data_IF_389946443973
#
_entry.id   IF_389946443973
#
_cell.length_a   1.000
_cell.length_b   1.000
_cell.length_c   1.000
_cell.angle_alpha   90.00
_cell.angle_beta   90.00
_cell.angle_gamma   90.00
#
_symmetry.space_group_name_H-M   'P 1'
#
loop_
_entity.id
_entity.type
_entity.pdbx_description
1 polymer ?
#
# COMPACT_ATOMS: atom_id res chain seq x y z
N UNK A 1 -31.98 -8.58 55.67
CA UNK A 1 -30.76 -8.89 55.30
C UNK A 1 -30.70 -9.78 53.70
N UNK A 2 -31.85 -10.58 53.99
CA UNK A 2 -32.20 -11.45 52.16
C UNK A 2 -32.39 -11.08 51.06
N UNK A 3 -32.80 -9.11 50.68
CA UNK A 3 -32.71 -8.46 49.29
C UNK A 3 -31.08 -8.38 48.92
N UNK A 4 -29.90 -7.96 49.90
CA UNK A 4 -28.97 -7.86 49.85
C UNK A 4 -28.11 -9.07 49.33
N UNK A 5 -28.62 -10.08 49.62
CA UNK A 5 -28.07 -11.49 49.14
C UNK A 5 -28.78 -11.89 47.68
N UNK A 6 -30.22 -11.47 47.70
CA UNK A 6 -30.39 -11.70 46.08
C UNK A 6 -29.75 -10.29 45.23
N UNK A 7 -29.66 -9.32 45.25
CA UNK A 7 -28.60 -8.39 44.33
C UNK A 7 -27.75 -8.80 43.95
N UNK A 8 -26.79 -9.49 44.92
CA UNK A 8 -25.24 -9.76 44.87
C UNK A 8 -25.04 -10.88 43.46
N UNK A 9 -26.14 -12.37 43.96
CA UNK A 9 -26.32 -13.30 43.04
C UNK A 9 -26.76 -12.75 41.89
N UNK A 10 -27.47 -11.94 41.55
CA UNK A 10 -28.14 -11.87 39.85
C UNK A 10 -27.26 -10.54 39.21
N UNK A 11 -26.20 -10.16 40.36
CA UNK A 11 -25.10 -9.46 39.93
C UNK A 11 -23.66 -10.37 39.07
N UNK A 12 -23.53 -11.47 39.98
CA UNK A 12 -23.03 -12.53 39.58
C UNK A 12 -23.05 -12.96 38.39
N UNK A 13 -24.38 -13.58 38.29
CA UNK A 13 -25.20 -14.12 37.11
C UNK A 13 -25.05 -13.08 35.93
N UNK A 14 -25.47 -12.07 36.32
CA UNK A 14 -25.08 -10.98 35.26
C UNK A 14 -23.90 -10.66 34.12
N UNK A 15 -22.70 -11.14 35.27
CA UNK A 15 -21.60 -10.80 35.39
C UNK A 15 -20.99 -12.27 34.51
N UNK A 16 -21.85 -12.82 34.88
CA UNK A 16 -21.35 -14.66 33.99
C UNK A 16 -22.17 -14.90 32.79
N UNK A 17 -22.97 -13.80 32.50
CA UNK A 17 -23.75 -13.61 31.24
C UNK A 17 -22.87 -13.66 29.88
N UNK A 18 -22.77 -14.58 28.72
CA UNK A 18 -22.36 -14.27 28.09
C UNK A 18 -21.97 -13.42 27.13
N UNK A 19 -22.81 -12.46 27.36
CA UNK A 19 -22.53 -11.24 26.46
C UNK A 19 -21.97 -10.03 27.47
N UNK A 20 -21.80 -10.26 28.93
CA UNK A 20 -21.02 -8.97 29.57
C UNK A 20 -19.88 -9.42 29.48
N UNK A 21 -19.63 -10.90 29.58
CA UNK A 21 -18.06 -11.50 29.71
C UNK A 21 -17.12 -11.23 28.24
N UNK A 22 -18.44 -11.07 27.02
CA UNK A 22 -17.89 -11.07 25.84
C UNK A 22 -17.69 -9.03 25.67
N UNK A 23 -18.27 -9.09 26.27
CA UNK A 23 -18.09 -7.00 26.42
C UNK A 23 -17.00 -6.78 26.78
N UNK A 24 -16.73 -7.18 28.25
CA UNK A 24 -15.59 -7.14 29.28
C UNK A 24 -14.08 -7.78 28.47
N UNK A 25 -14.59 -8.89 27.74
CA UNK A 25 -12.96 -9.47 26.75
C UNK A 25 -12.44 -8.20 25.68
N UNK A 26 -14.00 -7.95 25.20
CA UNK A 26 -13.57 -6.39 23.98
C UNK A 26 -12.78 -5.80 24.63
N UNK A 27 -13.64 -4.90 25.84
CA UNK A 27 -12.88 -4.15 26.80
C UNK A 27 -11.50 -4.22 27.10
N UNK A 28 -11.15 -5.04 27.56
CA UNK A 28 -9.65 -5.74 28.24
C UNK A 28 -8.73 -6.07 26.69
N UNK A 29 -9.13 -6.50 25.44
CA UNK A 29 -8.63 -6.21 24.53
C UNK A 29 -8.43 -4.83 23.85
N UNK A 30 -9.00 -4.24 23.80
CA UNK A 30 -9.51 -2.83 23.14
C UNK A 30 -8.04 -1.69 24.09
N UNK A 31 -7.70 -2.23 25.57
CA UNK A 31 -6.97 -1.73 26.48
C UNK A 31 -5.43 -2.18 26.22
N UNK A 32 -5.86 -3.31 26.16
CA UNK A 32 -4.22 -4.06 26.00
C UNK A 32 -3.77 -3.62 24.48
N UNK A 33 -4.68 -3.38 23.19
CA UNK A 33 -4.33 -3.28 22.25
C UNK A 33 -3.61 -1.62 22.42
N UNK A 34 -4.80 -1.00 23.16
CA UNK A 34 -4.18 0.67 23.44
C UNK A 34 -3.13 0.78 23.96
N UNK A 35 -2.54 0.16 24.96
CA UNK A 35 -1.59 0.55 25.99
C UNK A 35 -0.53 -0.30 25.22
N UNK A 36 -0.30 -1.25 24.31
CA UNK A 36 0.58 -1.90 23.47
C UNK A 36 1.07 -1.11 22.52
N UNK A 37 0.06 -0.45 21.71
CA UNK A 37 0.30 0.45 20.37
C UNK A 37 0.29 1.91 20.47
N UNK A 38 0.30 2.66 21.87
CA UNK A 38 0.87 3.77 22.60
C UNK A 38 2.01 4.21 21.63
N UNK A 39 1.79 5.50 20.69
CA UNK A 39 2.84 5.76 19.70
C UNK A 39 3.96 6.88 21.03
N UNK A 40 5.06 6.64 21.10
CA UNK A 40 6.29 7.21 21.93
C UNK A 40 6.21 8.63 22.02
N UNK A 41 6.37 9.45 22.90
CA UNK A 41 6.11 10.42 22.77
C UNK A 41 7.76 11.49 22.06
N UNK A 42 8.43 10.85 21.53
CA UNK A 42 9.15 11.93 20.43
C UNK A 42 9.17 11.60 18.88
N UNK A 43 8.25 10.85 18.44
CA UNK A 43 8.04 11.57 17.30
C UNK A 43 7.75 12.42 16.91
N UNK A 44 7.94 12.84 15.69
CA UNK A 44 8.18 14.69 14.92
C UNK A 44 6.58 14.32 14.13
N UNK A 45 5.86 15.74 14.44
CA UNK A 45 4.67 16.03 13.25
C UNK A 45 5.31 16.18 12.06
N UNK A 46 4.28 15.34 11.34
CA UNK A 46 4.57 14.54 10.08
C UNK A 46 4.27 15.87 9.04
N UNK A 47 5.23 16.52 7.85
CA UNK A 47 4.66 17.41 6.91
C UNK A 47 3.43 17.12 6.69
N UNK A 48 3.15 18.66 6.29
CA UNK A 48 1.65 19.03 5.65
C UNK A 48 2.31 18.66 3.82
N UNK A 49 1.20 17.56 3.25
CA UNK A 49 1.08 17.50 1.81
C UNK A 49 0.71 19.16 1.13
N UNK A 50 0.99 19.46 0.26
CA UNK A 50 -0.06 20.33 -0.70
C UNK A 50 -0.90 19.48 -1.62
N UNK A 51 -2.34 20.02 -2.17
CA UNK A 51 -3.17 19.45 -3.03
C UNK A 51 -2.97 20.02 -4.39
N UNK A 52 -3.35 18.28 -5.27
CA UNK A 52 -3.39 18.84 -6.68
C UNK A 52 -2.08 18.70 -7.67
N UNK A 53 -1.11 18.53 -7.47
CA UNK A 53 0.10 18.96 -8.41
C UNK A 53 0.94 17.73 -9.15
N UNK A 54 1.48 17.12 -7.95
CA UNK A 54 2.62 16.35 -7.84
C UNK A 54 3.23 16.45 -9.02
N UNK A 55 3.70 15.27 -9.60
CA UNK A 55 4.95 15.09 -11.09
C UNK A 55 4.31 15.16 -12.19
N UNK A 56 3.29 15.73 -12.05
CA UNK A 56 2.26 15.27 -13.20
C UNK A 56 3.12 15.85 -14.57
N UNK A 57 3.94 16.69 -14.39
CA UNK A 57 4.97 17.66 -15.74
C UNK A 57 6.26 16.17 -16.51
N UNK A 58 5.76 15.14 -15.47
CA UNK A 58 6.93 14.22 -16.24
C UNK A 58 5.86 12.39 -16.63
N UNK A 59 4.90 12.99 -16.93
CA UNK A 59 3.80 11.72 -18.10
C UNK A 59 4.76 12.05 -18.94
N UNK A 60 5.30 10.74 -19.19
CA UNK A 60 6.26 10.40 -20.60
C UNK A 60 4.76 9.85 -21.84
N UNK A 61 4.73 11.12 -22.15
CA UNK A 61 4.02 11.41 -23.46
C UNK A 61 4.17 10.08 -24.49
N UNK A 62 5.20 9.48 -24.80
CA UNK A 62 5.85 8.73 -25.91
C UNK A 62 5.03 7.80 -26.07
N UNK A 63 4.23 6.85 -24.86
CA UNK A 63 3.43 5.74 -24.98
C UNK A 63 1.81 6.13 -24.33
N UNK A 64 1.63 7.35 -24.45
CA UNK A 64 -0.02 7.83 -23.97
C UNK A 64 -0.41 8.17 -25.56
N UNK A 65 0.16 8.52 -26.09
CA UNK A 65 -1.02 8.19 -27.50
C UNK A 65 -1.57 7.13 -27.63
N UNK A 66 -0.66 5.51 -27.04
CA UNK A 66 -1.75 4.77 -27.20
C UNK A 66 -2.74 4.58 -27.09
N UNK A 67 -3.02 5.00 -25.67
CA UNK A 67 -4.71 5.19 -24.98
C UNK A 67 -5.16 6.57 -25.97
N UNK A 68 -4.47 7.44 -26.07
CA UNK A 68 -5.22 8.56 -27.01
C UNK A 68 -5.88 8.03 -28.63
N UNK A 69 -4.92 7.30 -29.29
CA UNK A 69 -5.38 6.62 -30.57
C UNK A 69 -6.42 5.56 -30.56
N UNK A 70 -6.84 4.79 -29.24
CA UNK A 70 -7.89 4.21 -28.95
C UNK A 70 -9.14 5.11 -28.94
N UNK A 71 -9.12 6.38 -27.98
CA UNK A 71 -10.05 7.38 -28.09
C UNK A 71 -10.29 7.41 -30.00
N UNK A 72 -9.43 8.13 -30.35
CA UNK A 72 -9.33 8.30 -31.81
C UNK A 72 -10.69 7.47 -32.25
N UNK A 73 -9.95 5.83 -32.63
CA UNK A 73 -10.63 5.00 -33.57
C UNK A 73 -12.09 4.86 -32.97
N UNK A 74 -12.54 5.71 -31.93
CA UNK A 74 -14.44 5.68 -31.34
C UNK A 74 -14.49 4.28 -31.13
N UNK A 75 -13.79 3.72 -31.01
CA UNK A 75 -14.17 2.27 -30.14
C UNK A 75 -14.36 2.62 -28.76
N UNK A 76 -15.69 2.12 -27.83
CA UNK A 76 -15.48 1.77 -26.42
C UNK A 76 -14.11 0.74 -25.79
N UNK A 77 -13.41 1.35 -24.75
CA UNK A 77 -12.42 0.73 -24.12
C UNK A 77 -12.30 1.18 -22.47
N UNK A 78 -12.15 0.13 -21.90
CA UNK A 78 -11.70 0.32 -20.37
C UNK A 78 -10.34 0.92 -20.47
N UNK A 79 -10.32 2.41 -20.11
CA UNK A 79 -9.30 2.89 -19.49
C UNK A 79 -7.90 2.48 -18.55
N UNK A 80 -8.57 1.62 -17.53
CA UNK A 80 -7.93 1.36 -16.16
C UNK A 80 -6.98 0.84 -16.50
N UNK A 81 -6.73 -0.08 -17.20
CA UNK A 81 -5.40 -1.32 -17.10
C UNK A 81 -4.40 0.06 -17.56
N UNK A 82 -5.02 0.42 -18.95
CA UNK A 82 -4.14 1.15 -19.45
C UNK A 82 -3.53 2.41 -18.76
N UNK A 83 -4.06 3.42 -18.21
CA UNK A 83 -3.54 4.68 -17.39
C UNK A 83 -2.55 4.13 -16.06
N UNK A 84 -3.37 2.54 -15.72
CA UNK A 84 -2.49 1.79 -14.29
C UNK A 84 -0.90 1.40 -14.99
N UNK A 85 -1.06 0.77 -16.11
CA UNK A 85 0.38 0.66 -16.26
C UNK A 85 1.30 1.68 -17.22
N UNK A 86 0.19 2.76 -17.89
CA UNK A 86 1.44 4.08 -17.99
C UNK A 86 2.03 4.65 -16.83
N UNK A 87 0.98 4.97 -16.00
CA UNK A 87 1.72 5.81 -14.84
C UNK A 87 2.70 4.91 -13.85
N UNK A 88 2.32 3.64 -13.69
CA UNK A 88 3.42 2.34 -13.46
C UNK A 88 4.70 2.42 -13.59
N UNK A 89 4.68 2.42 -14.89
CA UNK A 89 6.00 2.25 -15.77
C UNK A 89 6.71 3.56 -15.90
N UNK A 90 6.22 5.35 -15.15
CA UNK A 90 6.44 6.30 -15.06
C UNK A 90 7.53 5.61 -13.74
N UNK A 91 6.63 5.20 -12.27
CA UNK A 91 7.37 5.14 -11.71
C UNK A 91 8.25 3.69 -11.29
N UNK A 92 8.57 2.87 -11.94
CA UNK A 92 9.50 1.75 -12.92
C UNK A 92 10.59 2.53 -13.16
N UNK A 93 10.13 3.04 -14.12
CA UNK A 93 11.62 4.27 -14.50
C UNK A 93 12.92 4.91 -13.75
N UNK A 94 11.62 4.87 -12.73
CA UNK A 94 12.47 5.99 -11.59
C UNK A 94 13.13 4.89 -10.59
N UNK A 95 12.38 3.83 -10.01
CA UNK A 95 12.45 3.05 -8.95
C UNK A 95 13.60 2.10 -9.49
N UNK A 96 13.45 1.75 -10.50
CA UNK A 96 13.98 0.13 -11.29
C UNK A 96 14.57 0.63 -12.59
N UNK A 97 14.65 1.36 -12.75
CA UNK A 97 15.78 1.93 -14.07
C UNK A 97 15.17 1.64 -15.57
N UNK A 98 13.93 0.89 -15.50
CA UNK A 98 13.39 0.43 -17.08
C UNK A 98 11.95 0.31 -16.40
N UNK A 99 11.54 0.26 -18.04
CA UNK A 99 10.06 0.29 -18.55
C UNK A 99 9.69 -1.01 -19.20
N UNK A 100 8.40 -1.40 -18.46
CA UNK A 100 7.77 -2.80 -18.41
C UNK A 100 7.04 -2.62 -19.96
N UNK A 101 6.33 -3.54 -20.80
CA UNK A 101 5.71 -3.86 -21.55
C UNK A 101 4.98 -4.30 -21.18
N UNK A 102 3.48 -3.59 -22.13
CA UNK A 102 2.38 -3.67 -21.67
C UNK A 102 1.67 -4.81 -21.43
N UNK A 103 2.33 -5.58 -22.05
CA UNK A 103 1.60 -7.35 -22.34
C UNK A 103 2.67 -8.21 -21.38
N UNK A 104 3.75 -7.31 -20.70
CA UNK A 104 4.83 -8.26 -19.68
C UNK A 104 3.84 -8.69 -18.84
N UNK A 105 3.63 -10.41 -18.85
CA UNK A 105 2.84 -10.94 -17.68
C UNK A 105 3.45 -10.60 -16.71
N UNK A 106 4.73 -10.94 -16.01
CA UNK A 106 5.28 -10.03 -14.42
C UNK A 106 5.08 -9.05 -14.13
N UNK A 107 4.83 -7.87 -15.01
CA UNK A 107 4.61 -6.86 -14.86
C UNK A 107 3.04 -6.43 -14.60
N UNK A 108 1.78 -7.44 -15.10
CA UNK A 108 1.16 -7.21 -15.51
C UNK A 108 0.41 -7.77 -13.85
N UNK A 109 0.98 -9.02 -13.22
CA UNK A 109 0.93 -10.03 -11.72
C UNK A 109 1.20 -8.77 -10.91
N UNK A 110 2.58 -7.99 -11.27
CA UNK A 110 2.73 -7.25 -10.36
C UNK A 110 1.52 -6.07 -10.21
N UNK A 111 1.09 -4.97 -10.98
CA UNK A 111 -0.28 -4.38 -11.10
C UNK A 111 -1.25 -4.84 -10.35
N UNK A 112 -1.86 -6.35 -10.74
CA UNK A 112 -2.59 -7.14 -10.79
C UNK A 112 -2.56 -7.41 -8.64
N UNK A 113 -1.61 -7.29 -8.46
CA UNK A 113 -1.35 -7.88 -6.56
C UNK A 113 -1.50 -6.73 -6.05
N UNK A 114 -1.37 -5.25 -6.91
CA UNK A 114 -1.31 -4.09 -6.05
C UNK A 114 -2.58 -3.52 -6.06
N UNK A 115 -2.93 -3.55 -7.14
CA UNK A 115 -4.69 -3.38 -6.96
C UNK A 115 -5.63 -4.39 -6.06
N UNK A 116 -5.56 -5.69 -6.03
CA UNK A 116 -5.92 -6.59 -5.02
C UNK A 116 -5.68 -5.90 -3.37
N UNK A 117 -4.00 -5.75 -3.33
CA UNK A 117 -4.07 -5.05 -1.83
C UNK A 117 -4.87 -3.89 -1.37
N UNK A 118 -4.88 -2.99 -2.43
CA UNK A 118 -5.61 -1.78 -2.40
C UNK A 118 -7.09 -2.38 -1.70
N UNK A 119 -7.91 -2.74 -2.67
CA UNK A 119 -9.31 -3.31 -2.49
C UNK A 119 -9.14 -4.13 -1.27
N UNK A 120 -8.50 -4.76 -0.47
CA UNK A 120 -8.75 -5.46 0.06
C UNK A 120 -7.90 -4.89 1.42
N UNK A 121 -7.14 -3.81 1.37
CA UNK A 121 -6.62 -3.08 2.53
C UNK A 121 -8.37 -2.51 3.24
N UNK A 122 -9.11 -2.10 2.20
CA UNK A 122 -10.26 -1.17 2.54
C UNK A 122 -11.47 -2.38 3.24
N UNK A 123 -11.05 -3.94 3.38
CA UNK A 123 -11.91 -4.50 3.77
C UNK A 123 -12.30 -4.54 5.24
N UNK A 124 -13.41 -5.49 5.80
CA UNK A 124 -13.59 -5.47 6.96
C UNK A 124 -12.65 -6.13 7.54
N UNK A 125 -12.78 -7.59 7.13
CA UNK A 125 -11.31 -8.22 8.23
C UNK A 125 -9.84 -7.35 8.05
N UNK A 126 -9.37 -6.58 7.44
CA UNK A 126 -8.33 -5.96 7.25
C UNK A 126 -8.59 -4.87 8.36
N UNK A 127 -9.56 -3.77 8.42
CA UNK A 127 -10.53 -2.95 9.83
C UNK A 127 -10.14 -3.82 10.79
N UNK A 128 -10.93 -4.65 10.88
CA UNK A 128 -10.53 -5.42 12.13
C UNK A 128 -9.62 -5.93 12.91
N UNK A 129 -8.37 -6.03 11.74
CA UNK A 129 -6.65 -6.55 12.22
C UNK A 129 -6.39 -5.05 12.47
N UNK A 130 -6.46 -4.24 12.43
CA UNK A 130 -5.75 -3.22 12.84
C UNK A 130 -6.42 -2.79 13.98
N UNK A 131 -7.80 -2.94 14.59
CA UNK A 131 -8.05 -2.94 15.60
C UNK A 131 -7.98 -4.22 16.37
N UNK A 132 -7.59 -5.24 16.34
CA UNK A 132 -7.20 -6.23 17.18
C UNK A 132 -6.66 -7.21 16.59
N UNK A 133 -5.23 -7.23 16.48
CA UNK A 133 -4.16 -7.45 15.15
C UNK A 133 -3.94 -8.87 16.39
N UNK A 134 -3.65 -9.18 17.17
CA UNK A 134 -3.29 -10.34 18.84
C UNK A 134 -4.50 -11.51 18.13
N UNK A 135 -5.85 -11.05 18.00
CA UNK A 135 -7.01 -12.24 17.82
C UNK A 135 -7.16 -12.57 16.13
N UNK A 136 -6.84 -11.48 15.47
CA UNK A 136 -7.07 -11.45 14.25
C UNK A 136 -6.34 -12.22 13.35
N UNK A 137 -4.84 -12.45 14.00
CA UNK A 137 -3.28 -13.44 13.29
C UNK A 137 -3.81 -14.79 13.69
N UNK A 138 -5.31 -15.24 14.11
CA UNK A 138 -5.71 -16.67 14.42
C UNK A 138 -6.88 -16.87 13.34
N UNK A 139 -7.13 -15.69 12.70
CA UNK A 139 -8.73 -15.58 12.73
C UNK A 139 -8.54 -16.10 10.90
N UNK A 140 -9.14 -16.71 9.99
CA UNK A 140 -9.07 -16.67 8.38
C UNK A 140 -9.48 -15.27 7.39
N UNK A 141 -9.04 -14.93 7.05
CA UNK A 141 -9.78 -13.66 6.37
C UNK A 141 -8.78 -12.99 5.20
N UNK A 142 -9.47 -11.94 4.92
CA UNK A 142 -8.72 -11.48 3.82
C UNK A 142 -7.50 -10.38 4.25
N UNK A 143 -7.35 -10.23 5.74
CA UNK A 143 -5.97 -9.91 6.06
C UNK A 143 -4.38 -10.76 6.02
N UNK A 144 -4.86 -12.14 5.37
CA UNK A 144 -4.45 -13.08 5.16
C UNK A 144 -3.44 -13.15 3.46
N UNK A 145 -4.42 -12.50 2.57
CA UNK A 145 -4.47 -12.69 1.63
C UNK A 145 -3.50 -10.91 0.90
N UNK A 146 -3.67 -10.29 2.08
CA UNK A 146 -3.15 -9.04 1.75
C UNK A 146 -1.31 -9.67 2.25
N UNK A 147 -1.04 -10.07 3.32
CA UNK A 147 0.02 -10.43 3.75
C UNK A 147 0.83 -11.35 2.41
N UNK A 148 -0.05 -12.40 1.85
CA UNK A 148 0.53 -13.27 1.02
C UNK A 148 0.68 -12.30 -0.59
N UNK A 149 0.06 -11.48 -0.76
CA UNK A 149 0.36 -10.70 -2.14
C UNK A 149 1.55 -9.60 -1.31
N UNK A 150 1.65 -9.58 -0.17
CA UNK A 150 2.71 -8.48 0.24
C UNK A 150 4.32 -9.10 0.03
N UNK A 151 4.19 -10.23 0.52
CA UNK A 151 5.19 -11.41 0.54
C UNK A 151 5.53 -11.48 -1.54
N UNK A 152 5.00 -11.52 -2.07
CA UNK A 152 4.54 -11.58 -3.65
C UNK A 152 5.58 -10.59 -4.21
N UNK A 153 5.09 -9.60 -3.70
CA UNK A 153 5.32 -7.95 -4.12
C UNK A 153 6.98 -7.58 -3.69
N UNK A 154 7.05 -7.99 -2.42
CA UNK A 154 8.89 -8.21 -1.98
C UNK A 154 9.41 -8.65 -2.93
N UNK A 155 9.36 -10.32 -3.16
CA UNK A 155 9.82 -10.90 -3.92
C UNK A 155 10.38 -10.20 -5.42
N UNK A 156 9.53 -10.05 -5.47
CA UNK A 156 9.76 -9.18 -7.19
C UNK A 156 10.46 -7.86 -7.00
N UNK A 157 10.55 -6.89 -5.71
CA UNK A 157 11.58 -5.75 -6.01
C UNK A 157 12.94 -6.61 -5.56
N UNK A 158 13.21 -7.72 -5.02
CA UNK A 158 14.14 -8.93 -4.06
C UNK A 158 15.05 -9.22 -5.73
N UNK A 159 14.26 -9.39 -6.30
CA UNK A 159 14.89 -9.87 -8.13
C UNK A 159 15.05 -8.94 -8.48
N UNK A 160 14.51 -7.65 -8.84
CA UNK A 160 15.38 -6.35 -9.39
C UNK A 160 16.48 -6.34 -8.63
N UNK A 161 16.70 -5.57 -7.24
CA UNK A 161 17.63 -5.14 -6.58
C UNK A 161 18.85 -6.16 -7.19
N UNK A 162 18.48 -7.57 -6.64
CA UNK A 162 19.42 -8.65 -7.09
C UNK A 162 20.20 -8.17 -8.77
N UNK A 163 19.36 -8.30 -9.65
CA UNK A 163 19.86 -7.82 -10.93
C UNK A 163 20.33 -6.47 -10.69
N UNK A 164 20.30 -5.54 -10.25
CA UNK A 164 21.03 -4.04 -10.11
C UNK A 164 22.33 -4.60 -9.82
N UNK A 165 22.60 -5.37 -8.70
CA UNK A 165 23.77 -5.55 -7.77
C UNK A 165 24.97 -6.60 -8.74
N UNK A 166 24.65 -6.90 -9.99
CA UNK A 166 25.16 -7.51 -11.18
C UNK A 166 26.67 -6.51 -11.52
N UNK A 167 25.86 -5.46 -12.51
CA UNK A 167 26.41 -4.35 -13.02
C UNK A 167 26.04 -3.28 -11.93
N UNK A 168 26.68 -3.10 -10.69
CA UNK A 168 25.83 -2.04 -10.02
C UNK A 168 27.03 -1.10 -10.12
N UNK A 169 27.27 0.03 -10.40
CA UNK A 169 28.18 1.25 -10.59
C UNK A 169 28.02 2.09 -9.24
N UNK A 170 28.60 2.53 -8.02
CA UNK A 170 28.37 3.33 -7.02
C UNK A 170 28.41 4.97 -7.38
N UNK A 171 29.74 4.91 -8.62
CA UNK A 171 29.65 6.18 -9.10
C UNK A 171 28.64 7.04 -9.73
N UNK A 172 28.00 6.07 -10.72
CA UNK A 172 27.23 6.59 -11.61
C UNK A 172 25.80 5.69 -11.94
N UNK A 173 24.63 6.20 -10.04
CA UNK A 173 23.68 5.39 -10.31
C UNK A 173 22.57 5.37 -11.04
N UNK A 174 21.92 4.44 -12.06
CA UNK A 174 20.81 4.83 -12.66
C UNK A 174 19.78 5.29 -12.41
N UNK A 175 19.05 4.52 -10.72
CA UNK A 175 17.61 4.40 -10.33
C UNK A 175 18.06 4.99 -8.99
N UNK A 176 16.98 5.09 -8.23
CA UNK A 176 16.39 4.69 -6.99
C UNK A 176 17.21 3.27 -6.52
N UNK A 177 17.26 2.12 -6.26
CA UNK A 177 17.82 1.01 -5.90
C UNK A 177 19.50 1.31 -6.07
N UNK A 178 19.68 1.57 -7.22
CA UNK A 178 21.26 1.20 -7.41
C UNK A 178 21.87 2.91 -6.36
N UNK A 179 20.97 4.17 -6.00
CA UNK A 179 21.34 5.37 -5.07
C UNK A 179 21.24 4.64 -4.05
N UNK A 180 19.96 3.69 -3.65
CA UNK A 180 20.49 3.49 -1.98
C UNK A 180 21.05 2.25 -2.01
N UNK A 181 21.50 1.72 -2.92
CA UNK A 181 22.35 0.13 -2.87
C UNK A 181 24.23 1.29 -2.58
N UNK A 182 24.56 2.41 -2.68
CA UNK A 182 25.37 3.52 -2.74
C UNK A 182 25.24 3.83 -1.31
N UNK A 183 23.67 4.28 -1.04
CA UNK A 183 23.93 5.25 0.41
C UNK A 183 24.22 3.78 1.43
N UNK A 184 23.96 2.37 1.01
CA UNK A 184 24.05 1.43 2.13
C UNK A 184 25.50 1.26 2.48
N UNK A 185 26.30 1.43 1.57
CA UNK A 185 28.24 1.41 1.81
C UNK A 185 28.34 2.07 2.73
N UNK A 186 27.59 3.57 2.27
CA UNK A 186 28.49 4.63 3.77
C UNK A 186 28.23 4.44 5.06
N UNK A 187 27.19 3.41 5.22
CA UNK A 187 27.35 3.37 6.21
C UNK A 187 27.20 1.71 6.77
N UNK A 188 28.07 0.65 7.02
CA UNK A 188 28.55 -0.32 7.08
C UNK A 188 27.57 -1.10 8.65
N UNK A 189 27.05 -0.37 9.87
CA UNK A 189 26.27 -0.58 10.28
C UNK A 189 25.33 -0.96 9.94
N UNK A 190 24.58 -1.89 10.17
CA UNK A 190 23.44 -2.54 10.60
C UNK A 190 22.20 -2.04 11.08
N UNK A 191 23.05 -0.99 12.25
CA UNK A 191 21.84 -0.55 13.30
C UNK A 191 21.64 1.16 12.39
N UNK A 192 21.87 1.40 10.94
CA UNK A 192 20.79 2.03 10.25
C UNK A 192 19.54 1.86 9.37
N UNK A 193 18.98 3.14 9.07
CA UNK A 193 18.05 2.69 8.36
C UNK A 193 18.16 2.36 6.87
N UNK A 194 19.26 2.31 6.46
CA UNK A 194 19.77 2.00 5.17
C UNK A 194 20.19 0.30 5.43
N UNK A 195 19.17 -0.04 4.93
CA UNK A 195 19.22 -2.03 5.19
C UNK A 195 18.70 -2.00 4.01
N UNK A 196 18.53 -3.74 3.72
CA UNK A 196 17.93 -4.38 2.71
C UNK A 196 16.34 -4.48 2.70
N UNK A 197 15.44 -4.33 3.90
CA UNK A 197 14.14 -4.37 4.15
C UNK A 197 13.71 -3.47 4.11
N UNK A 198 14.61 -2.16 4.30
CA UNK A 198 14.02 -0.95 3.93
C UNK A 198 14.27 -0.60 2.62
N UNK A 199 15.34 -1.08 2.24
CA UNK A 199 15.37 -0.77 0.44
C UNK A 199 13.65 -1.39 -0.27
N UNK A 200 13.32 -2.44 -0.07
CA UNK A 200 12.70 -3.32 -0.54
C UNK A 200 11.03 -2.73 0.21
N UNK A 201 10.72 -2.44 1.40
CA UNK A 201 9.71 -1.90 1.49
C UNK A 201 9.39 -0.11 0.95
N UNK A 202 10.66 0.39 0.84
CA UNK A 202 10.30 1.82 0.38
C UNK A 202 10.53 2.02 -1.34
N UNK A 203 11.11 1.41 -2.10
CA UNK A 203 10.56 0.72 -3.12
C UNK A 203 8.86 0.30 -3.57
N UNK A 204 8.57 -0.67 -2.78
CA UNK A 204 7.17 -0.88 -3.22
C UNK A 204 6.28 0.72 -2.78
N UNK A 205 6.35 1.30 -1.19
CA UNK A 205 6.07 2.12 -1.07
C UNK A 205 5.72 3.50 -1.97
N UNK A 206 6.93 3.89 -3.12
CA UNK A 206 7.11 4.37 -4.25
C UNK A 206 6.34 4.23 -4.91
N UNK A 207 6.74 2.57 -5.49
CA UNK A 207 5.58 2.00 -6.54
C UNK A 207 4.05 2.37 -6.21
N UNK A 208 3.25 1.61 -5.32
CA UNK A 208 1.98 1.70 -4.82
C UNK A 208 1.61 3.07 -4.83
N UNK A 209 2.35 4.14 -3.92
CA UNK A 209 1.77 5.13 -3.78
C UNK A 209 1.76 6.27 -5.09
N UNK A 210 2.39 6.20 -5.60
CA UNK A 210 3.01 7.03 -6.98
C UNK A 210 1.69 6.10 -8.40
N UNK A 211 1.52 4.95 -8.34
CA UNK A 211 0.58 4.23 -8.81
C UNK A 211 -1.00 4.56 -9.05
N UNK A 212 -1.21 4.18 -8.02
CA UNK A 212 -2.54 3.81 -7.66
C UNK A 212 -3.55 5.64 -7.36
N UNK A 213 -2.48 6.22 -6.59
CA UNK A 213 -3.58 7.70 -6.44
C UNK A 213 -3.43 8.83 -8.05
N UNK A 214 -1.94 8.41 -8.56
CA UNK A 214 -2.47 9.25 -9.96
C UNK A 214 -3.01 8.51 -10.99
N UNK A 215 -3.14 7.32 -10.90
CA UNK A 215 -4.11 6.69 -12.11
C UNK A 215 -5.80 7.03 -11.80
N UNK A 216 -5.91 6.74 -10.68
CA UNK A 216 -7.33 7.07 -10.15
C UNK A 216 -7.82 8.53 -10.40
N UNK A 217 -6.68 9.55 -10.56
CA UNK A 217 -6.80 10.81 -10.83
C UNK A 217 -7.43 11.15 -11.87
N UNK A 218 -6.18 10.28 -12.48
CA UNK A 218 -6.61 10.41 -14.19
C UNK A 218 -7.72 10.13 -14.52
N UNK A 219 -8.32 8.59 -14.54
CA UNK A 219 -9.67 8.21 -14.70
C UNK A 219 -10.78 9.06 -14.34
N UNK A 220 -10.34 9.56 -12.94
CA UNK A 220 -11.63 10.60 -12.61
C UNK A 220 -11.46 11.77 -13.54
N UNK A 221 -10.86 12.60 -13.96
CA UNK A 221 -10.32 13.34 -14.51
C UNK A 221 -11.13 13.05 -15.90
N UNK A 222 -10.92 12.25 -16.45
CA UNK A 222 -11.55 11.49 -18.08
C UNK A 222 -12.66 11.26 -17.85
N UNK A 223 -13.27 10.49 -16.72
CA UNK A 223 -14.60 10.87 -16.68
C UNK A 223 -15.63 12.24 -15.93
N UNK A 224 -15.13 12.92 -16.02
CA UNK A 224 -15.03 13.96 -15.09
C UNK A 224 -15.44 15.15 -16.85
N UNK A 225 -14.73 15.24 -17.60
CA UNK A 225 -14.06 15.89 -18.79
C UNK A 225 -15.09 14.66 -20.03
N UNK A 226 -15.64 13.91 -19.25
CA UNK A 226 -16.72 12.82 -20.45
C UNK A 226 -17.94 13.75 -20.43
N UNK A 227 -18.40 13.78 -19.20
CA UNK A 227 -19.65 14.39 -18.70
C UNK A 227 -19.56 15.58 -18.95
N UNK A 228 -18.39 16.61 -18.96
CA UNK A 228 -18.95 18.31 -18.78
C UNK A 228 -18.25 18.63 -20.71
N UNK A 229 -18.89 18.34 -21.62
CA UNK A 229 -18.30 19.03 -22.54
C UNK A 229 -18.19 20.35 -22.76
N UNK A 230 -18.24 21.30 -21.73
CA UNK A 230 -17.90 22.67 -21.45
C UNK A 230 -15.93 22.85 -21.05
N UNK A 231 -15.48 21.72 -21.00
CA UNK A 231 -13.96 22.24 -20.09
C UNK A 231 -13.55 21.12 -21.39
N UNK A 232 -13.91 20.45 -22.51
CA UNK A 232 -13.30 20.14 -23.55
C UNK A 232 -12.55 20.89 -24.15
#
# INVERSE_FOLDING_TARGET
>A
MLVTEGSLVAAMWAALHPRTLLLAAVTFLFLSNYLKNRRPKTHPPGPWRLPFVGNLFQLDLEQSHLVIQQVRKGQPFDPHFKINNAVSNIICSITFGERFGYEDSQFQELLRLLDEATCLEASRMCLLYNVFPSIMKYLPGSHQTVFRNWEKLKLFVSHMMESHRKDWNPVEPRDFIDAFLTEMTKYPDKTTSFNEENLICSTLDLFFTGTETTSTTLRWALLYMSVDTKVQ
#
